data_IF_110586338271
#
_entry.id   IF_110586338271
#
_cell.length_a   1.000
_cell.length_b   1.000
_cell.length_c   1.000
_cell.angle_alpha   90.00
_cell.angle_beta   90.00
_cell.angle_gamma   90.00
#
_symmetry.space_group_name_H-M   'P 1'
#
loop_
_entity.id
_entity.type
_entity.pdbx_description
1 polymer ?
#
# COMPACT_ATOMS: atom_id res chain seq x y z
N UNK A 1 12.36 -4.33 22.11
CA UNK A 1 12.84 -3.40 21.24
C UNK A 1 12.05 -3.83 19.69
N UNK A 2 13.16 -4.54 19.02
CA UNK A 2 12.69 -4.80 18.08
C UNK A 2 11.24 -5.17 17.58
N UNK A 3 10.90 -6.28 18.56
CA UNK A 3 9.68 -6.78 18.39
C UNK A 3 7.99 -5.79 18.60
N UNK A 4 8.70 -4.45 19.19
CA UNK A 4 7.46 -3.44 19.06
C UNK A 4 7.33 -2.60 17.54
N UNK A 5 8.11 -2.64 16.69
CA UNK A 5 8.90 -1.83 15.66
C UNK A 5 8.02 -3.05 14.58
N UNK A 6 7.82 -4.33 14.72
CA UNK A 6 7.54 -5.33 13.73
C UNK A 6 6.22 -5.44 13.85
N UNK A 7 5.60 -5.59 15.60
CA UNK A 7 4.30 -5.60 15.09
C UNK A 7 3.63 -4.10 15.28
N UNK A 8 4.41 -2.79 15.17
CA UNK A 8 3.89 -1.80 14.74
C UNK A 8 3.58 -1.68 12.80
N UNK A 9 4.18 -1.85 12.42
CA UNK A 9 4.17 -2.00 10.89
C UNK A 9 3.14 -3.10 10.34
N UNK A 10 3.38 -4.20 11.28
CA UNK A 10 2.14 -5.23 11.02
C UNK A 10 0.63 -4.71 10.81
N UNK A 11 0.69 -4.04 12.44
CA UNK A 11 -0.74 -2.70 12.12
C UNK A 11 -1.22 -2.57 10.97
N UNK A 12 -0.23 -1.59 11.00
CA UNK A 12 0.07 -0.62 9.41
C UNK A 12 -0.71 -1.13 8.36
N UNK A 13 -0.06 -2.62 7.80
CA UNK A 13 -0.93 -3.36 6.61
C UNK A 13 -2.19 -3.49 6.46
N UNK A 14 -2.97 -4.04 7.63
CA UNK A 14 -4.34 -4.45 8.05
C UNK A 14 -4.87 -2.72 7.73
N UNK A 15 -4.19 -1.56 8.70
CA UNK A 15 -5.53 -0.50 8.97
C UNK A 15 -5.20 0.13 7.31
N UNK A 16 -3.99 0.25 6.31
CA UNK A 16 -3.99 0.66 5.01
C UNK A 16 -4.65 -0.32 4.06
N UNK A 17 -5.09 -1.75 4.66
CA UNK A 17 -6.17 -2.39 3.65
C UNK A 17 -7.76 -1.98 4.17
N UNK A 18 -7.77 -1.75 5.11
CA UNK A 18 -9.07 -1.43 5.75
C UNK A 18 -9.37 -0.15 5.55
N UNK A 19 -8.33 0.48 5.32
CA UNK A 19 -8.68 2.36 4.61
C UNK A 19 -9.10 2.05 3.64
N UNK A 20 -8.56 1.40 2.26
CA UNK A 20 -8.76 1.24 0.78
C UNK A 20 -10.39 0.40 1.19
N UNK A 21 -10.59 -0.38 2.06
CA UNK A 21 -12.17 -0.95 1.73
C UNK A 21 -13.20 0.05 2.26
N UNK A 22 -12.67 1.01 3.43
CA UNK A 22 -13.57 1.68 3.71
C UNK A 22 -13.86 2.67 2.09
N UNK A 23 -12.83 3.22 1.84
CA UNK A 23 -13.11 4.02 0.50
C UNK A 23 -13.97 3.43 -0.34
N UNK A 24 -13.70 2.08 -0.56
CA UNK A 24 -14.51 1.57 -2.15
C UNK A 24 -15.59 1.06 -1.37
N UNK A 25 -15.88 1.11 -0.09
CA UNK A 25 -17.37 0.88 0.16
C UNK A 25 -18.38 1.75 0.41
N UNK A 26 -17.64 2.86 0.46
CA UNK A 26 -18.27 4.28 0.17
C UNK A 26 -18.81 4.96 -0.99
N UNK A 27 -17.87 4.20 -2.15
CA UNK A 27 -17.66 4.75 -3.20
C UNK A 27 -18.92 3.42 -4.06
N UNK A 28 -19.74 2.34 -3.26
CA UNK A 28 -20.29 1.42 -3.45
C UNK A 28 -19.85 0.07 -4.29
N UNK A 29 -18.46 -0.05 -4.21
CA UNK A 29 -17.34 -0.90 -4.72
C UNK A 29 -17.41 -2.19 -3.27
N UNK A 30 -17.22 -3.27 -4.75
CA UNK A 30 -17.25 -4.64 -3.77
C UNK A 30 -15.41 -4.24 -2.93
N UNK A 31 -15.37 -4.77 -1.81
CA UNK A 31 -14.31 -4.49 -1.01
C UNK A 31 -13.50 -5.94 -1.41
N UNK A 32 -12.12 -5.23 -1.24
CA UNK A 32 -10.73 -6.29 -1.96
C UNK A 32 -10.22 -7.50 -0.90
N UNK A 33 -10.24 -8.41 -1.32
CA UNK A 33 -9.44 -9.78 -0.55
C UNK A 33 -8.03 -9.44 -0.24
N UNK A 34 -7.61 -10.00 0.52
CA UNK A 34 -6.20 -10.01 0.95
C UNK A 34 -5.29 -11.19 0.15
N UNK A 35 -4.47 -11.01 -0.76
CA UNK A 35 -3.76 -11.64 -1.31
C UNK A 35 -1.95 -12.03 -0.79
N UNK A 36 -2.04 -13.06 -0.45
CA UNK A 36 -0.92 -13.59 0.32
C UNK A 36 0.30 -13.34 -0.89
N UNK A 37 0.40 -13.38 -2.08
CA UNK A 37 1.13 -13.31 -3.57
C UNK A 37 1.54 -11.51 -3.00
N UNK A 38 0.28 -10.71 -3.84
CA UNK A 38 0.20 -9.41 -3.12
C UNK A 38 0.88 -8.75 -2.44
N UNK A 39 0.85 -9.17 -0.95
CA UNK A 39 1.62 -8.94 -0.14
C UNK A 39 2.63 -8.86 -0.31
N UNK A 40 3.40 -10.33 -0.42
CA UNK A 40 4.80 -10.56 -0.63
C UNK A 40 5.30 -9.80 -1.38
N UNK A 41 4.84 -9.92 -2.58
CA UNK A 41 5.54 -8.52 -3.35
C UNK A 41 5.69 -7.14 -3.29
N UNK A 42 4.21 -6.67 -2.72
CA UNK A 42 4.21 -5.30 -2.00
C UNK A 42 5.13 -5.15 -0.89
N UNK A 43 5.72 -5.92 -0.24
CA UNK A 43 6.82 -6.24 0.47
C UNK A 43 8.02 -6.33 0.22
N UNK A 44 8.06 -7.12 -0.96
CA UNK A 44 9.62 -7.07 -1.29
C UNK A 44 10.13 -5.44 -1.98
N UNK A 45 9.01 -5.04 -2.50
CA UNK A 45 9.06 -3.92 -3.59
C UNK A 45 8.87 -2.76 -2.34
N UNK A 46 8.40 -2.61 -1.44
CA UNK A 46 8.90 -1.72 -0.52
C UNK A 46 10.21 -1.87 0.40
N UNK A 47 10.63 -3.06 0.40
CA UNK A 47 11.75 -3.28 0.97
C UNK A 47 13.00 -2.47 0.26
N UNK A 48 12.61 -3.03 -0.82
CA UNK A 48 14.13 -2.69 -2.40
C UNK A 48 13.69 -1.14 -1.89
N UNK A 49 12.67 0.01 -1.77
CA UNK A 49 12.87 1.04 -2.37
C UNK A 49 13.06 1.65 -0.60
N UNK A 50 12.87 1.35 -0.20
CA UNK A 50 13.63 1.70 1.32
C UNK A 50 14.83 1.80 1.78
N UNK A 51 15.47 0.71 0.84
CA UNK A 51 17.02 0.27 0.67
C UNK A 51 18.01 0.97 -0.06
N UNK A 52 16.85 0.76 -1.09
CA UNK A 52 17.63 2.39 -1.91
C UNK A 52 17.24 3.43 -2.48
N UNK A 53 16.74 3.83 -0.48
CA UNK A 53 16.14 5.67 -0.56
C UNK A 53 15.38 5.81 -1.91
N UNK A 54 14.59 5.33 -2.74
CA UNK A 54 14.31 5.72 -3.74
C UNK A 54 12.70 5.22 -4.05
N UNK A 55 11.78 6.34 -4.85
CA UNK A 55 10.53 6.00 -4.72
C UNK A 55 10.02 5.69 -6.72
N UNK A 56 10.05 4.29 -6.75
CA UNK A 56 10.39 4.12 -8.09
C UNK A 56 8.93 2.67 -8.29
N UNK A 57 8.49 2.73 -9.34
CA UNK A 57 7.47 1.76 -9.74
C UNK A 57 8.05 0.55 -9.76
N UNK A 58 7.54 -0.64 -9.55
CA UNK A 58 8.12 -2.07 -9.71
C UNK A 58 7.67 -2.20 -11.40
N UNK A 59 7.98 -3.77 -12.07
CA UNK A 59 7.82 -4.02 -13.22
C UNK A 59 6.36 -4.95 -12.86
N UNK A 60 5.84 -4.80 -12.22
CA UNK A 60 4.05 -5.18 -12.10
C UNK A 60 3.67 -5.13 -12.91
N UNK A 61 2.89 -6.29 -13.51
CA UNK A 61 2.20 -6.42 -14.89
C UNK A 61 1.04 -6.62 -14.82
N UNK A 62 0.96 -7.32 -13.75
CA UNK A 62 -1.00 -8.52 -13.30
C UNK A 62 -2.03 -7.49 -12.71
N UNK A 63 -2.33 -5.82 -13.07
CA UNK A 63 -2.95 -5.34 -12.39
C UNK A 63 -2.10 -4.34 -11.88
N UNK A 64 -2.49 -3.18 -10.99
CA UNK A 64 -1.97 -2.02 -10.36
C UNK A 64 -1.16 -1.86 -9.03
N UNK A 65 -0.58 -0.93 -9.26
CA UNK A 65 0.55 -0.53 -8.02
C UNK A 65 0.15 1.04 -7.66
N UNK A 66 0.25 1.30 -6.14
CA UNK A 66 0.07 2.59 -5.85
C UNK A 66 1.28 2.62 -4.80
N UNK A 67 2.72 3.22 -5.05
CA UNK A 67 3.82 3.68 -4.41
C UNK A 67 3.65 5.39 -3.51
N UNK A 68 4.11 5.75 -2.66
CA UNK A 68 4.19 6.43 -2.06
C UNK A 68 5.34 6.53 -0.89
N UNK A 69 5.77 8.02 -0.65
CA UNK A 69 7.26 8.30 0.22
C UNK A 69 6.85 9.54 1.08
N UNK A 70 5.91 8.98 2.01
CA UNK A 70 5.01 9.40 3.38
C UNK A 70 5.26 9.50 4.48
N UNK A 71 5.94 10.24 5.29
CA UNK A 71 5.65 9.91 6.83
C UNK A 71 4.71 10.28 7.39
N UNK A 72 3.52 9.61 6.96
CA UNK A 72 2.00 9.62 7.52
C UNK A 72 1.45 8.06 7.96
N UNK A 73 0.43 8.15 8.47
CA UNK A 73 -0.37 7.05 8.84
C UNK A 73 -1.23 6.52 7.56
N UNK A 74 -1.42 5.41 7.82
CA UNK A 74 -2.38 4.62 6.87
C UNK A 74 -3.55 5.37 6.02
N UNK A 75 -4.48 6.12 6.88
CA UNK A 75 -5.30 7.01 7.04
C UNK A 75 -5.50 7.60 5.89
N UNK A 76 -3.80 8.59 6.66
CA UNK A 76 -3.56 9.37 5.02
C UNK A 76 -2.46 9.45 4.29
N UNK A 77 -2.33 8.09 3.84
CA UNK A 77 -1.42 7.58 2.91
C UNK A 77 -2.36 7.20 1.94
N UNK A 78 -4.18 6.75 2.19
CA UNK A 78 -5.10 6.28 1.02
C UNK A 78 -5.43 8.04 0.78
N UNK A 79 -5.52 8.80 2.07
CA UNK A 79 -6.01 10.26 1.36
C UNK A 79 -5.26 10.42 0.37
N UNK A 80 -4.13 10.49 0.22
CA UNK A 80 -3.31 11.24 -0.28
C UNK A 80 -3.36 10.69 -2.06
N UNK A 81 -3.40 9.44 -1.90
CA UNK A 81 -3.61 8.59 -3.01
C UNK A 81 -4.84 8.79 -3.51
N UNK A 82 -6.32 9.09 -2.72
CA UNK A 82 -7.45 9.56 -3.51
C UNK A 82 -7.50 10.83 -4.21
N UNK A 83 -6.58 11.94 -3.48
CA UNK A 83 -6.16 13.03 -4.13
C UNK A 83 -5.26 13.25 -5.40
N UNK A 84 -4.86 12.03 -6.09
CA UNK A 84 -4.47 12.23 -6.99
C UNK A 84 -4.93 11.29 -8.04
N UNK A 85 -5.36 11.57 -9.24
CA UNK A 85 -6.19 10.78 -10.14
C UNK A 85 -5.74 9.55 -10.95
N UNK A 86 -4.27 9.34 -11.16
CA UNK A 86 -3.65 7.51 -11.43
C UNK A 86 -3.77 6.88 -10.13
N UNK A 87 -3.59 7.44 -8.98
CA UNK A 87 -3.98 6.37 -7.79
C UNK A 87 -4.99 6.37 -7.31
N UNK A 88 -5.98 7.28 -7.10
CA UNK A 88 -7.52 6.77 -6.88
C UNK A 88 -7.88 6.38 -7.93
N UNK A 89 -7.62 5.98 -9.30
CA UNK A 89 -8.50 4.69 -10.40
C UNK A 89 -8.12 3.80 -9.73
N UNK A 90 -7.11 3.56 -9.78
CA UNK A 90 -6.38 2.07 -9.01
C UNK A 90 -7.62 1.47 -7.97
N UNK A 91 -7.49 2.40 -6.58
CA UNK A 91 -8.16 2.25 -5.61
C UNK A 91 -9.55 2.19 -5.76
N UNK A 92 -10.39 3.27 -6.74
CA UNK A 92 -11.52 2.54 -7.33
C UNK A 92 -11.83 1.75 -8.30
N UNK A 93 -10.88 0.98 -9.49
CA UNK A 93 -11.56 0.24 -10.20
C UNK A 93 -11.66 -0.85 -10.21
N UNK A 94 -13.38 -1.10 -10.39
CA UNK A 94 -13.95 -2.01 -10.01
C UNK A 94 -14.08 -3.54 -10.55
N UNK A 95 -12.90 -3.94 -11.36
CA UNK A 95 -11.95 -5.05 -11.94
C UNK A 95 -11.39 -5.86 -10.90
N UNK A 96 -10.99 -5.26 -9.76
CA UNK A 96 -9.98 -5.85 -8.81
C UNK A 96 -10.78 -6.20 -7.81
N UNK A 97 -10.20 -7.51 -7.35
CA UNK A 97 -10.86 -7.73 -6.10
C UNK A 97 -9.63 -8.39 -4.76
N UNK A 98 -8.65 -8.12 -5.28
CA UNK A 98 -7.44 -8.63 -4.44
C UNK A 98 -6.25 -7.49 -4.35
N UNK A 99 -5.80 -7.46 -3.26
CA UNK A 99 -4.67 -6.57 -2.60
C UNK A 99 -3.87 -6.93 -1.66
N UNK A 100 -2.86 -6.16 -1.76
CA UNK A 100 -1.35 -6.31 -0.99
C UNK A 100 -1.19 -5.08 -0.67
N UNK A 101 -0.15 -4.92 0.45
CA UNK A 101 0.20 -3.59 0.91
C UNK A 101 1.48 -4.32 1.89
N UNK A 102 2.33 -2.73 2.32
CA UNK A 102 3.30 -2.98 2.63
C UNK A 102 4.07 -1.25 3.01
N UNK A 103 4.52 -1.49 4.41
CA UNK A 103 5.20 0.04 4.57
C UNK A 103 6.44 -0.54 5.32
N UNK A 104 7.75 0.36 4.77
CA UNK A 104 8.92 0.23 5.87
C UNK A 104 10.01 1.65 5.61
N UNK A 105 9.93 2.08 6.63
CA UNK A 105 10.95 2.83 7.01
C UNK A 105 12.53 2.69 6.88
N UNK A 106 12.97 3.82 6.23
CA UNK A 106 14.52 3.99 5.35
C UNK A 106 15.32 3.91 6.95
N UNK A 107 16.64 4.04 6.91
CA UNK A 107 17.45 4.74 7.84
C UNK A 107 17.37 5.71 7.98
N UNK A 108 16.95 6.76 6.92
CA UNK A 108 17.00 8.30 6.86
C UNK A 108 15.70 8.55 7.40
N UNK A 109 14.61 7.85 7.50
CA UNK A 109 13.77 8.41 8.81
C UNK A 109 12.24 7.90 7.64
N UNK A 110 12.52 7.78 6.38
CA UNK A 110 11.29 8.03 4.70
C UNK A 110 10.64 7.17 5.36
N UNK A 111 9.18 7.17 4.89
CA UNK A 111 8.35 5.90 4.80
C UNK A 111 8.31 5.51 3.57
N UNK A 112 8.55 4.39 2.98
CA UNK A 112 7.84 4.03 1.43
C UNK A 112 6.45 3.31 1.75
N UNK A 113 5.76 2.96 0.68
CA UNK A 113 4.30 2.39 0.53
C UNK A 113 4.50 2.00 -0.60
N UNK A 114 4.01 0.78 -0.54
CA UNK A 114 3.64 -0.18 -1.80
C UNK A 114 1.97 -0.62 -1.95
N UNK A 115 1.04 -0.66 -2.33
CA UNK A 115 0.11 -1.47 -2.09
C UNK A 115 -0.13 -1.63 -3.68
N UNK A 116 -0.40 -2.93 -4.22
CA UNK A 116 -0.74 -3.47 -5.25
C UNK A 116 -2.22 -3.95 -5.25
N UNK A 117 -2.71 -4.20 -6.74
CA UNK A 117 -4.13 -4.90 -6.66
C UNK A 117 -4.14 -5.60 -7.97
N UNK A 118 -4.92 -6.65 -8.07
CA UNK A 118 -5.45 -7.54 -9.24
C UNK A 118 -6.92 -8.21 -8.59
#
# INVERSE_FOLDING_TARGET
MIYCLLVYYHLWFHQTIEEHNVVRHDHGLQILEIDEKLMKEANAHAIWMTKNETLQHSRFRYGAENIARARVNPKKVVELWMNSPGHRRNILNPRYTRIGAAVYKSTGGKYYWCTRFR
#
